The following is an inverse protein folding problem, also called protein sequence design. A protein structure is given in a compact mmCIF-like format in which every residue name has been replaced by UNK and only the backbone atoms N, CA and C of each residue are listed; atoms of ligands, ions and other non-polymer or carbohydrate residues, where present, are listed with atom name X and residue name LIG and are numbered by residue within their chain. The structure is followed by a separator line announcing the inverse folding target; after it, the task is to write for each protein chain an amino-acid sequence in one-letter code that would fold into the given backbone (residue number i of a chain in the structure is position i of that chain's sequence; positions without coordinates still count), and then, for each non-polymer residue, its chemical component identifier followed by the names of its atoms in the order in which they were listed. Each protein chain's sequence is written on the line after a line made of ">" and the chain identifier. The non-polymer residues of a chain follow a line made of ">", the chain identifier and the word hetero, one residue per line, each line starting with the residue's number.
data_IF_063181880783
#
_entry.id   IF_063181880783
#
_cell.length_a   1.000
_cell.length_b   1.000
_cell.length_c   1.000
_cell.angle_alpha   90.00
_cell.angle_beta   90.00
_cell.angle_gamma   90.00
#
_symmetry.space_group_name_H-M   'P 1'
#
loop_
_entity.id
_entity.type
_entity.pdbx_description
1 polymer ?
#
# COMPACT_ATOMS: atom_id res chain seq x y z
N UNK A 1 5.99 5.73 5.41
CA UNK A 1 4.85 6.13 5.23
C UNK A 1 4.81 7.26 6.96
N UNK A 2 4.20 8.02 6.57
CA UNK A 2 4.31 9.92 7.30
C UNK A 2 2.78 9.92 8.08
N UNK A 3 1.89 8.89 7.81
CA UNK A 3 0.76 9.00 8.47
C UNK A 3 -0.26 8.20 8.18
N UNK A 4 -1.47 7.72 8.61
CA UNK A 4 -2.67 6.57 8.37
C UNK A 4 -4.07 7.28 8.31
N UNK A 5 -5.08 7.56 7.42
CA UNK A 5 -6.02 7.98 7.76
C UNK A 5 -6.88 6.37 8.79
N UNK A 6 -7.85 6.91 9.96
CA UNK A 6 -8.59 6.53 10.77
C UNK A 6 -9.65 6.47 10.68
N UNK A 7 -10.76 6.06 10.47
CA UNK A 7 -10.88 4.72 9.78
C UNK A 7 -10.13 4.65 8.18
N UNK A 8 -9.75 3.56 7.79
CA UNK A 8 -9.51 3.67 5.98
C UNK A 8 -8.86 2.57 5.90
N UNK A 9 -8.72 2.17 4.37
CA UNK A 9 -7.88 0.58 4.51
C UNK A 9 -6.36 0.76 4.34
N UNK A 10 -5.99 2.03 5.03
CA UNK A 10 -4.33 1.61 5.01
C UNK A 10 -3.83 1.04 6.75
N UNK A 11 -4.93 1.94 7.41
CA UNK A 11 -5.35 1.37 9.05
C UNK A 11 -5.63 -0.21 9.11
N UNK A 12 -6.64 -0.51 8.40
CA UNK A 12 -7.55 -1.89 8.23
C UNK A 12 -6.30 -3.05 7.62
N UNK A 13 -5.48 -2.46 6.96
CA UNK A 13 -3.86 -3.39 6.60
C UNK A 13 -3.08 -3.73 7.33
N UNK A 14 -3.13 -3.15 8.25
CA UNK A 14 -2.71 -3.20 9.33
C UNK A 14 -1.04 -1.99 9.40
N UNK A 15 -1.02 -0.81 8.35
CA UNK A 15 0.41 -0.05 7.62
C UNK A 15 -0.05 0.98 9.33
N UNK A 16 1.69 1.21 9.69
CA UNK A 16 1.19 2.53 10.65
C UNK A 16 2.38 3.21 10.06
N UNK A 17 2.47 4.41 10.87
CA UNK A 17 4.12 5.45 11.13
C UNK A 17 4.83 4.85 10.68
N UNK A 18 5.83 5.15 10.13
CA UNK A 18 6.87 5.18 10.07
C UNK A 18 7.32 3.69 9.61
N UNK A 19 6.23 2.60 8.88
CA UNK A 19 6.80 1.68 7.99
C UNK A 19 7.49 2.47 6.59
N UNK A 20 8.39 1.76 5.76
CA UNK A 20 9.02 1.73 4.93
C UNK A 20 8.44 0.99 3.81
N UNK A 21 8.34 1.11 2.77
CA UNK A 21 7.69 0.59 1.43
C UNK A 21 9.11 -0.07 0.79
N UNK A 22 9.29 -1.29 1.03
CA UNK A 22 10.35 -1.71 -0.21
C UNK A 22 9.70 -2.66 -1.26
N UNK A 23 8.50 -2.87 -1.40
CA UNK A 23 8.73 -3.97 -2.41
C UNK A 23 6.89 -3.41 -2.39
N UNK A 24 6.12 -3.40 -3.74
CA UNK A 24 4.41 -3.66 -4.23
C UNK A 24 4.39 -4.71 -5.10
N UNK A 25 3.57 -5.30 -4.86
CA UNK A 25 3.46 -6.33 -6.09
C UNK A 25 4.74 -7.36 -6.64
N UNK A 26 5.44 -7.41 -5.92
CA UNK A 26 6.71 -8.11 -6.49
C UNK A 26 7.42 -7.16 -6.89
N UNK A 27 7.16 -6.03 -7.20
CA UNK A 27 8.01 -5.06 -7.47
C UNK A 27 8.70 -3.96 -6.19
N UNK A 28 10.29 -3.98 -6.61
CA UNK A 28 10.82 -3.37 -5.83
C UNK A 28 10.73 -1.95 -5.90
N UNK A 29 10.74 -0.98 -4.57
CA UNK A 29 10.36 0.57 -4.67
C UNK A 29 11.71 1.08 -4.37
N UNK A 30 12.06 1.89 -4.95
CA UNK A 30 13.74 2.38 -4.35
C UNK A 30 12.98 3.85 -4.28
N UNK A 31 12.21 4.75 -4.98
CA UNK A 31 12.10 5.69 -4.94
C UNK A 31 10.59 6.38 -5.11
N UNK A 32 10.19 7.98 -4.99
CA UNK A 32 8.92 8.03 -4.49
C UNK A 32 8.47 8.01 -6.36
N UNK A 33 9.00 8.14 -7.49
CA UNK A 33 8.80 8.19 -8.87
C UNK A 33 7.83 6.89 -9.04
N UNK A 34 8.86 5.52 -8.69
CA UNK A 34 8.73 3.98 -8.95
C UNK A 34 7.39 4.15 -8.82
N UNK A 35 7.37 4.60 -7.29
CA UNK A 35 5.56 4.27 -6.36
C UNK A 35 4.67 4.31 -6.95
N UNK A 36 4.63 5.99 -7.73
CA UNK A 36 3.87 6.92 -8.66
C UNK A 36 3.25 5.53 -9.60
N UNK A 37 4.54 5.27 -10.21
CA UNK A 37 4.71 4.29 -11.45
C UNK A 37 3.62 3.50 -11.23
N UNK A 38 3.93 2.82 -10.11
CA UNK A 38 3.10 1.59 -9.67
C UNK A 38 1.88 2.00 -9.52
N UNK A 39 1.24 2.68 -8.52
CA UNK A 39 0.08 2.89 -7.89
C UNK A 39 -0.85 3.35 -8.85
N UNK A 40 -0.38 4.01 -10.54
CA UNK A 40 -0.98 4.11 -11.76
C UNK A 40 -1.80 2.67 -12.07
N UNK A 41 -0.73 2.03 -12.18
CA UNK A 41 -0.79 0.75 -13.00
C UNK A 41 -1.59 0.03 -12.19
N UNK A 42 -1.58 -0.34 -11.24
CA UNK A 42 -2.40 -0.91 -10.11
C UNK A 42 -3.74 0.01 -9.75
N UNK A 43 -3.72 1.04 -10.21
CA UNK A 43 -5.18 1.52 -9.94
C UNK A 43 -5.90 1.88 -11.45
N UNK A 44 -5.34 1.55 -12.29
CA UNK A 44 -5.87 1.57 -14.06
C UNK A 44 -6.25 0.67 -13.81
N UNK A 45 -5.63 -0.54 -14.04
CA UNK A 45 -6.24 -2.13 -14.15
C UNK A 45 -7.39 -2.38 -13.25
N UNK A 46 -9.13 -2.02 -14.23
CA UNK A 46 -9.94 -2.67 -13.59
C UNK A 46 -10.20 -3.56 -13.36
N UNK A 47 -9.91 -4.88 -14.32
CA UNK A 47 -9.75 -6.27 -13.74
C UNK A 47 -9.49 -7.06 -12.88
N UNK A 48 -8.46 -6.42 -11.93
CA UNK A 48 -7.50 -6.72 -10.45
C UNK A 48 -8.52 -6.63 -9.85
N UNK A 49 -8.17 -7.54 -8.85
CA UNK A 49 -9.19 -7.66 -7.69
C UNK A 49 -8.42 -6.32 -6.71
N UNK A 50 -9.06 -5.26 -6.05
CA UNK A 50 -8.86 -4.31 -5.55
C UNK A 50 -7.71 -4.54 -4.40
N UNK A 51 -6.95 -5.41 -4.14
CA UNK A 51 -5.74 -6.14 -3.64
C UNK A 51 -4.67 -6.10 -3.88
N UNK A 52 -3.51 -5.61 -2.97
CA UNK A 52 -2.22 -5.00 -3.28
C UNK A 52 -1.30 -5.49 -2.75
N UNK A 53 -0.46 -6.79 -2.75
CA UNK A 53 0.56 -7.05 -1.95
C UNK A 53 1.65 -5.94 -1.45
N UNK A 54 2.30 -6.04 -0.31
CA UNK A 54 3.23 -4.84 -0.48
C UNK A 54 4.68 -5.59 0.73
N UNK A 55 5.72 -5.45 0.75
CA UNK A 55 6.65 -5.34 1.97
C UNK A 55 6.68 -4.56 2.69
N UNK A 56 6.69 -4.23 3.32
CA UNK A 56 7.29 -2.73 4.87
C UNK A 56 8.10 -3.22 5.61
N UNK A 57 9.19 -2.88 5.80
CA UNK A 57 9.86 -2.87 6.91
C UNK A 57 9.60 -1.86 8.12
N UNK A 58 9.16 -2.21 9.32
CA UNK A 58 8.87 -1.68 10.66
C UNK A 58 9.89 -2.19 11.53
N UNK A 59 10.66 -1.47 12.38
CA UNK A 59 11.84 -1.74 13.30
C UNK A 59 12.46 -2.19 12.72
N UNK A 60 12.94 -2.19 11.87
CA UNK A 60 14.05 -3.27 10.76
C UNK A 60 13.64 -4.19 10.30
N UNK A 61 12.29 -4.61 11.01
CA UNK A 61 11.71 -6.25 10.21
C UNK A 61 10.76 -5.74 9.63
N UNK A 62 10.72 -7.12 8.49
CA UNK A 62 10.33 -6.66 6.96
C UNK A 62 8.87 -7.33 7.27
N UNK A 63 7.57 -6.66 7.06
CA UNK A 63 6.52 -7.18 7.11
C UNK A 63 6.00 -7.40 5.42
N UNK A 64 5.31 -8.51 5.35
CA UNK A 64 4.25 -8.37 4.24
C UNK A 64 3.04 -7.90 4.94
N UNK A 65 2.32 -6.68 4.18
CA UNK A 65 0.70 -6.32 4.12
C UNK A 65 -0.26 -6.56 3.01
N UNK A 66 -1.24 -6.86 3.09
CA UNK A 66 -1.92 -6.97 1.86
C UNK A 66 -2.52 -5.91 2.04
N UNK A 67 -2.72 -4.89 1.22
CA UNK A 67 -3.48 -3.44 1.26
C UNK A 67 -4.99 -3.72 0.54
N UNK A 68 -5.93 -4.21 1.15
CA UNK A 68 -7.37 -3.83 -0.07
C UNK A 68 -7.70 -2.20 0.11
N UNK A 69 -7.22 -1.91 -1.36
CA UNK A 69 -7.90 -0.08 -1.89
C UNK A 69 -9.24 -0.88 -2.25
N UNK A 70 -10.21 -1.38 -1.80
CA UNK A 70 -11.69 -1.25 -2.70
C UNK A 70 -12.16 -0.23 -1.74
N UNK A 71 -13.43 0.53 -2.70
CA UNK A 71 -13.35 2.01 -2.62
C UNK A 71 -14.46 2.06 -1.25
N UNK A 72 -14.47 0.75 -0.28
CA UNK A 72 -15.13 0.72 1.15
C UNK A 72 -15.53 2.02 1.52
N UNK A 73 -14.61 2.78 1.49
CA UNK A 73 -14.65 3.87 2.33
C UNK A 73 -14.71 5.31 1.61
N UNK A 74 -15.19 5.84 0.21
CA UNK A 74 -15.19 6.60 -0.49
C UNK A 74 -16.88 7.22 0.10
N UNK A 75 -17.55 6.68 0.28
CA UNK A 75 -18.89 6.91 0.86
C UNK A 75 -19.04 7.48 2.41
N UNK A 76 -17.98 8.13 2.68
CA UNK A 76 -18.30 9.07 3.70
C UNK A 76 -17.87 10.37 3.99
#
# INVERSE_FOLDING_TARGET
>A
IQGVKHPGNAAEAGLARGDIVLEIDGRPVKDLEGLGELYKEIADDKKRAKRVRMIVLRAGLPRQVVLDYSTKYERE
#
